data_IF_148512763945
#
_entry.id   IF_148512763945
#
_cell.length_a   1.000
_cell.length_b   1.000
_cell.length_c   1.000
_cell.angle_alpha   90.00
_cell.angle_beta   90.00
_cell.angle_gamma   90.00
#
_symmetry.space_group_name_H-M   'P 1'
#
loop_
_entity.id
_entity.type
_entity.pdbx_description
1 polymer ?
#
# COMPACT_ATOMS: atom_id res chain seq x y z
N UNK A 1 25.20 -0.13 -7.89
CA UNK A 1 24.12 0.53 -7.16
C UNK A 1 22.88 1.45 -7.19
N UNK A 2 22.18 0.89 -8.15
CA UNK A 2 21.16 2.05 -8.73
C UNK A 2 19.86 2.01 -8.53
N UNK A 3 19.26 1.09 -7.21
CA UNK A 3 18.29 0.81 -7.12
C UNK A 3 16.82 1.85 -6.87
N UNK A 4 17.62 3.05 -5.79
CA UNK A 4 16.61 3.91 -5.35
C UNK A 4 15.70 4.48 -6.40
N UNK A 5 15.63 4.96 -7.77
CA UNK A 5 15.20 5.97 -7.97
C UNK A 5 14.60 5.36 -9.67
N UNK A 6 14.66 4.02 -9.98
CA UNK A 6 14.12 3.24 -11.28
C UNK A 6 12.41 3.70 -11.59
N UNK A 7 11.79 3.98 -9.98
CA UNK A 7 10.44 3.95 -10.82
C UNK A 7 10.01 5.83 -10.97
N UNK A 8 10.59 6.79 -10.35
CA UNK A 8 10.66 8.09 -10.64
C UNK A 8 10.17 8.49 -12.23
N UNK A 9 11.21 7.53 -13.05
CA UNK A 9 11.37 7.79 -14.56
C UNK A 9 9.80 7.13 -15.67
N UNK A 10 9.45 6.46 -14.35
CA UNK A 10 7.88 5.55 -15.07
C UNK A 10 6.73 6.75 -15.30
N UNK A 11 6.87 7.95 -14.80
CA UNK A 11 5.88 9.22 -14.83
C UNK A 11 6.74 10.36 -15.66
N UNK A 12 6.64 11.32 -16.25
CA UNK A 12 7.44 12.46 -16.61
C UNK A 12 5.93 13.42 -16.74
N UNK A 13 6.65 14.60 -15.75
CA UNK A 13 6.94 14.63 -14.75
C UNK A 13 6.93 14.30 -13.49
N UNK A 14 7.50 13.06 -13.06
CA UNK A 14 6.85 12.98 -11.65
C UNK A 14 7.54 13.66 -10.46
N UNK A 15 6.14 14.24 -9.82
CA UNK A 15 6.82 15.23 -8.26
C UNK A 15 6.94 14.51 -6.84
N UNK A 16 7.58 14.04 -6.47
CA UNK A 16 7.59 13.15 -5.46
C UNK A 16 7.86 14.01 -4.16
N UNK A 17 7.18 13.69 -3.10
CA UNK A 17 7.52 14.70 -1.60
C UNK A 17 7.60 13.52 -1.16
N UNK A 18 8.91 13.43 -0.23
CA UNK A 18 9.38 12.49 0.80
C UNK A 18 9.44 13.07 2.15
N UNK A 19 9.05 12.23 3.00
CA UNK A 19 8.91 13.26 4.39
C UNK A 19 8.50 12.07 5.37
N UNK A 20 8.82 12.10 6.87
CA UNK A 20 8.31 11.00 7.71
C UNK A 20 9.31 10.99 9.14
N UNK A 21 9.32 9.53 9.68
CA UNK A 21 10.16 9.30 10.63
C UNK A 21 10.82 8.46 10.51
N UNK A 22 12.19 8.87 10.75
CA UNK A 22 13.58 7.44 10.04
C UNK A 22 13.55 6.92 11.00
N UNK A 23 13.09 7.15 12.51
CA UNK A 23 13.75 6.58 13.40
C UNK A 23 12.76 5.39 13.60
N UNK A 24 11.66 4.99 12.98
CA UNK A 24 10.88 3.68 13.07
C UNK A 24 10.74 3.25 11.96
N UNK A 25 11.43 3.90 10.69
CA UNK A 25 11.27 3.35 9.32
C UNK A 25 9.90 3.69 8.57
N UNK A 26 9.33 4.60 8.74
CA UNK A 26 7.84 5.23 8.71
C UNK A 26 8.00 6.44 7.28
N UNK A 27 8.14 6.20 6.21
CA UNK A 27 8.57 7.29 4.94
C UNK A 27 6.62 7.46 4.89
N UNK A 28 6.27 8.51 4.54
CA UNK A 28 5.62 9.38 3.71
C UNK A 28 5.63 10.19 2.55
N UNK A 29 5.15 8.86 1.57
CA UNK A 29 5.46 9.51 0.26
C UNK A 29 4.15 9.96 -0.43
N UNK A 30 4.09 11.08 -1.09
CA UNK A 30 3.08 11.60 -1.98
C UNK A 30 3.63 11.80 -3.56
N UNK A 31 3.27 11.35 -4.20
CA UNK A 31 3.95 11.72 -5.56
C UNK A 31 2.63 11.72 -6.55
N UNK A 32 3.09 12.53 -7.76
CA UNK A 32 2.06 12.96 -8.82
C UNK A 32 2.22 13.43 -9.91
N UNK A 33 2.08 13.77 -10.85
CA UNK A 33 2.72 14.64 -12.22
C UNK A 33 1.92 16.05 -12.41
N UNK A 34 0.76 16.04 -11.65
CA UNK A 34 -0.27 17.16 -11.75
C UNK A 34 -1.85 16.32 -12.83
N UNK A 35 -1.80 15.15 -13.56
CA UNK A 35 -2.60 14.28 -13.77
C UNK A 35 -3.53 13.87 -13.24
N UNK A 36 -4.89 13.80 -13.19
CA UNK A 36 -5.48 12.87 -12.11
C UNK A 36 -5.39 11.52 -12.79
N UNK A 37 -5.09 11.21 -13.93
CA UNK A 37 -5.55 10.40 -14.93
C UNK A 37 -4.17 9.27 -14.31
N UNK A 38 -3.17 9.71 -13.92
CA UNK A 38 -1.81 8.97 -13.30
C UNK A 38 -1.83 8.61 -11.94
N UNK A 39 -2.74 9.04 -10.93
CA UNK A 39 -2.99 8.87 -9.61
C UNK A 39 -2.88 7.24 -9.22
N UNK A 40 -3.47 6.47 -10.12
CA UNK A 40 -4.04 5.04 -10.15
C UNK A 40 -2.81 4.27 -10.30
N UNK A 41 -2.13 4.64 -11.46
CA UNK A 41 -0.88 4.25 -11.98
C UNK A 41 0.61 4.11 -10.90
N UNK A 42 0.30 5.93 -10.59
CA UNK A 42 1.58 5.50 -9.61
C UNK A 42 1.26 5.10 -8.12
N UNK A 43 0.00 5.15 -7.52
CA UNK A 43 0.00 4.43 -6.68
C UNK A 43 0.03 3.37 -6.96
N UNK A 44 -0.24 2.21 -7.30
CA UNK A 44 -0.08 0.89 -7.94
C UNK A 44 1.56 0.59 -7.90
N UNK A 45 1.93 1.87 -8.93
CA UNK A 45 3.82 1.16 -8.89
C UNK A 45 4.35 1.59 -7.36
N UNK A 46 3.99 2.47 -6.45
CA UNK A 46 4.43 2.71 -5.41
C UNK A 46 4.04 1.24 -4.55
N UNK A 47 2.79 0.92 -4.18
CA UNK A 47 2.66 -0.78 -3.90
C UNK A 47 3.87 -1.40 -3.98
N UNK A 48 3.38 -1.85 -5.52
CA UNK A 48 4.89 -2.55 -6.10
C UNK A 48 5.90 -2.51 -5.68
N UNK A 49 6.69 -1.40 -5.73
CA UNK A 49 8.03 -1.37 -4.93
C UNK A 49 8.02 -1.82 -3.56
N UNK A 50 7.00 -1.40 -2.66
CA UNK A 50 6.79 -1.51 -1.15
C UNK A 50 7.20 -3.03 -1.44
N UNK A 51 6.63 -3.45 -1.78
CA UNK A 51 6.51 -5.01 -1.92
C UNK A 51 7.90 -5.76 -2.54
N UNK A 52 8.73 -5.23 -3.49
CA UNK A 52 9.95 -5.78 -3.85
C UNK A 52 11.06 -5.30 -2.92
N UNK A 53 11.08 -4.09 -1.92
CA UNK A 53 11.82 -4.33 -0.70
C UNK A 53 11.44 -4.62 0.78
N UNK A 54 10.34 -6.19 0.34
CA UNK A 54 9.49 -6.43 1.33
C UNK A 54 9.57 -5.60 3.01
N UNK A 55 8.67 -4.29 2.18
CA UNK A 55 8.14 -3.06 3.25
C UNK A 55 6.93 -3.20 3.82
N UNK A 56 6.50 -2.25 4.34
CA UNK A 56 4.65 -2.32 4.83
C UNK A 56 3.57 -1.41 3.72
N UNK A 57 2.90 -2.08 3.19
CA UNK A 57 1.98 -1.11 2.46
C UNK A 57 1.14 0.02 3.39
N UNK A 58 1.46 0.26 4.66
CA UNK A 58 0.96 0.43 5.58
C UNK A 58 1.44 0.74 6.62
N UNK A 59 2.11 1.38 6.91
CA UNK A 59 3.34 1.54 8.33
C UNK A 59 2.33 2.02 9.41
N UNK A 60 1.69 3.17 9.32
CA UNK A 60 0.49 4.02 10.45
C UNK A 60 -0.84 3.69 9.84
N UNK A 61 -1.68 4.28 8.40
CA UNK A 61 -3.07 4.23 7.85
C UNK A 61 -3.61 3.48 8.05
N UNK A 62 -3.33 2.25 8.15
CA UNK A 62 -4.04 0.84 7.92
C UNK A 62 -4.53 0.68 6.46
N UNK A 63 -5.71 -0.31 6.09
CA UNK A 63 -5.48 -0.95 4.62
C UNK A 63 -6.80 -0.13 4.24
N UNK A 64 -8.00 -0.15 4.86
CA UNK A 64 -9.36 0.57 4.50
C UNK A 64 -10.05 -0.39 3.32
N UNK A 65 -10.59 0.35 2.12
CA UNK A 65 -10.89 0.33 1.05
C UNK A 65 -9.57 0.36 0.29
N UNK A 66 -8.67 1.40 -0.05
CA UNK A 66 -7.93 1.64 -1.35
C UNK A 66 -6.75 0.75 -1.05
N UNK A 67 -6.21 0.74 0.01
CA UNK A 67 -4.85 -0.23 0.07
C UNK A 67 -5.43 -2.30 0.10
N UNK A 68 -6.64 -2.64 0.24
CA UNK A 68 -7.12 -4.24 0.38
C UNK A 68 -6.70 -4.73 -0.55
N UNK A 69 -6.57 -4.57 -2.49
CA UNK A 69 -5.99 -5.37 -3.23
C UNK A 69 -4.48 -5.50 -3.43
N UNK A 70 -3.95 -4.92 -2.37
CA UNK A 70 -2.44 -4.48 -2.44
C UNK A 70 -1.72 -5.41 -1.02
N UNK A 71 -2.94 -6.25 0.10
CA UNK A 71 -2.25 -6.58 0.89
C UNK A 71 -1.19 -7.57 0.75
N UNK A 72 -1.30 -8.20 -0.26
CA UNK A 72 0.03 -9.44 -0.81
C UNK A 72 1.02 -9.06 -0.99
N UNK A 73 1.30 -7.46 -1.22
CA UNK A 73 2.94 -6.95 -1.18
C UNK A 73 3.18 -6.92 0.44
N UNK A 74 2.84 -7.13 1.46
CA UNK A 74 3.26 -6.87 2.49
C UNK A 74 2.79 -8.29 3.97
N UNK A 75 1.64 -9.14 3.23
CA UNK A 75 1.67 -10.39 4.30
C UNK A 75 1.16 -11.58 2.96
N UNK A 76 1.56 -12.68 3.86
CA UNK A 76 1.27 -13.72 2.97
C UNK A 76 0.24 -14.28 2.81
N UNK A 77 -0.33 -15.24 2.14
CA UNK A 77 -1.83 -16.02 1.35
C UNK A 77 -2.34 -16.20 3.23
N UNK A 78 -1.91 -17.29 4.08
CA UNK A 78 -1.68 -17.46 4.98
C UNK A 78 -2.33 -16.71 6.05
N UNK A 79 -1.23 -15.57 5.99
CA UNK A 79 -1.62 -14.60 7.16
C UNK A 79 -2.99 -13.98 6.02
N UNK A 80 -3.20 -13.81 5.46
CA UNK A 80 -4.58 -12.99 4.73
C UNK A 80 -5.81 -14.06 5.34
N UNK A 81 -5.26 -15.52 5.01
CA UNK A 81 -6.57 -16.53 4.89
C UNK A 81 -6.97 -16.73 6.62
N UNK A 82 -5.95 -16.30 7.70
CA UNK A 82 -5.83 -16.04 9.10
C UNK A 82 -6.86 -14.88 8.95
N UNK A 83 -7.02 -13.31 8.67
CA UNK A 83 -7.71 -12.56 9.22
C UNK A 83 -9.27 -13.14 8.56
N UNK A 84 -9.51 -13.61 7.30
CA UNK A 84 -10.74 -13.75 6.79
C UNK A 84 -11.29 -15.06 7.98
N UNK A 85 -10.82 -16.11 8.48
CA UNK A 85 -10.86 -16.82 9.99
C UNK A 85 -11.71 -16.06 11.10
N UNK A 86 -10.85 -14.78 11.15
CA UNK A 86 -11.52 -14.32 12.44
C UNK A 86 -12.44 -13.22 11.86
N UNK A 87 -12.27 -12.85 10.87
CA UNK A 87 -13.42 -11.32 10.31
C UNK A 87 -14.81 -12.58 10.17
N UNK A 88 -14.60 -13.75 9.74
CA UNK A 88 -16.09 -14.83 9.81
C UNK A 88 -16.09 -15.43 11.14
N UNK A 89 -15.47 -15.59 12.22
CA UNK A 89 -15.64 -16.05 13.41
C UNK A 89 -16.41 -15.01 14.29
N UNK A 90 -16.21 -13.30 14.13
CA UNK A 90 -16.14 -12.18 14.95
C UNK A 90 -17.71 -11.55 14.18
N UNK A 91 -17.88 -11.95 13.28
CA UNK A 91 -18.73 -10.89 12.12
C UNK A 91 -19.30 -12.11 11.28
N UNK A 92 -19.78 -13.07 11.53
CA UNK A 92 -20.64 -13.97 10.37
C UNK A 92 -21.85 -13.51 9.83
N UNK A 93 -22.02 -12.40 9.68
CA UNK A 93 -23.21 -11.38 9.51
C UNK A 93 -22.41 -10.71 8.41
N UNK A 94 -20.88 -10.18 8.14
CA UNK A 94 -20.48 -9.22 7.86
C UNK A 94 -21.22 -7.87 7.48
N UNK A 95 -21.84 -7.75 9.18
CA UNK A 95 -22.39 -6.37 9.32
C UNK A 95 -21.33 -5.04 9.45
N UNK A 96 -20.14 -5.56 10.20
CA UNK A 96 -19.11 -4.70 10.62
C UNK A 96 -17.64 -4.32 9.73
N UNK A 97 -18.07 -3.13 8.96
CA UNK A 97 -17.23 -2.37 8.06
C UNK A 97 -16.81 -3.23 6.80
N UNK A 98 -18.07 -3.71 6.26
CA UNK A 98 -17.86 -4.47 4.87
C UNK A 98 -17.15 -3.73 3.67
N UNK A 99 -16.39 -4.97 3.52
CA UNK A 99 -15.50 -4.75 1.94
C UNK A 99 -14.49 -3.36 2.73
N UNK A 100 -13.99 -3.60 3.43
CA UNK A 100 -12.68 -3.39 4.31
C UNK A 100 -11.59 -4.03 4.91
N UNK A 101 -10.70 -3.63 4.57
CA UNK A 101 -9.71 -4.35 4.80
C UNK A 101 -9.31 -5.79 3.97
N UNK A 102 -10.28 -6.75 4.03
CA UNK A 102 -10.32 -8.27 3.94
C UNK A 102 -11.82 -8.51 3.49
#
# INVERSE_FOLDING_TARGET
>A
MDYCCVWINDFDPLIPRIFGHIGDSNLHICAGTGSADDLAAIFARMMAVVGEYQGSISAEHGIGVLKRKYLLHSRTKEEIALMHRLKDTLDPKGILNSGRVI
#
